data_IF_018873303637
#
_entry.id   IF_018873303637
#
_cell.length_a   1.000
_cell.length_b   1.000
_cell.length_c   1.000
_cell.angle_alpha   90.00
_cell.angle_beta   90.00
_cell.angle_gamma   90.00
#
_symmetry.space_group_name_H-M   'P 1'
#
loop_
_entity.id
_entity.type
_entity.pdbx_description
1 polymer ?
#
# COMPACT_ATOMS: atom_id res chain seq x y z
N UNK A 1 -39.18 -14.35 -9.34
CA UNK A 1 -37.86 -12.95 -9.83
C UNK A 1 -37.81 -12.74 -8.29
N UNK A 2 -36.56 -13.06 -8.21
CA UNK A 2 -35.81 -12.89 -7.05
C UNK A 2 -34.23 -12.35 -7.01
N UNK A 3 -34.49 -10.91 -6.72
CA UNK A 3 -32.89 -10.41 -6.13
C UNK A 3 -32.68 -10.52 -4.86
N UNK A 4 -31.44 -10.51 -5.27
CA UNK A 4 -30.92 -10.08 -3.13
C UNK A 4 -30.26 -11.25 -2.51
N UNK A 5 -29.06 -10.60 -2.51
CA UNK A 5 -28.09 -11.66 -1.27
C UNK A 5 -26.91 -12.40 -2.15
N UNK A 6 -25.44 -12.55 -2.69
CA UNK A 6 -24.41 -12.18 -2.42
C UNK A 6 -23.55 -11.36 -2.86
N UNK A 7 -23.56 -10.24 -1.73
CA UNK A 7 -22.21 -9.73 -1.58
C UNK A 7 -22.02 -8.66 0.00
N UNK A 8 -21.45 -10.00 0.39
CA UNK A 8 -21.13 -10.23 1.83
C UNK A 8 -20.29 -11.24 2.70
N UNK A 9 -19.28 -11.11 1.81
CA UNK A 9 -17.57 -11.92 2.39
C UNK A 9 -16.39 -11.60 1.42
N UNK A 10 -15.41 -10.95 2.50
CA UNK A 10 -13.86 -10.84 1.95
C UNK A 10 -13.43 -9.67 1.88
N UNK A 11 -13.72 -8.48 2.70
CA UNK A 11 -12.91 -7.14 2.44
C UNK A 11 -11.88 -6.90 3.97
N UNK A 12 -11.48 -7.93 4.66
CA UNK A 12 -10.39 -7.88 5.65
C UNK A 12 -10.40 -9.28 6.90
N UNK A 13 -9.28 -9.97 6.48
CA UNK A 13 -8.65 -10.77 7.61
C UNK A 13 -7.64 -10.69 8.47
N UNK A 14 -7.65 -10.62 9.98
CA UNK A 14 -7.08 -10.37 10.80
C UNK A 14 -5.67 -11.80 11.18
N UNK A 15 -4.36 -10.98 10.72
CA UNK A 15 -3.28 -12.18 11.06
C UNK A 15 -2.77 -11.46 12.73
N UNK A 16 -2.35 -12.27 13.59
CA UNK A 16 -2.35 -11.90 14.92
C UNK A 16 -0.62 -12.35 14.89
N UNK A 17 0.02 -11.30 15.07
CA UNK A 17 1.56 -11.07 15.69
C UNK A 17 0.79 -10.31 16.92
N UNK A 18 1.89 -10.61 18.05
CA UNK A 18 1.38 -10.66 19.49
C UNK A 18 0.77 -9.04 19.63
N UNK A 19 0.24 -8.71 20.33
CA UNK A 19 -0.45 -7.86 20.59
C UNK A 19 -0.95 -6.98 19.15
N UNK A 20 -0.58 -6.80 18.17
CA UNK A 20 -0.60 -6.02 16.63
C UNK A 20 -1.85 -6.75 15.59
N UNK A 21 -3.17 -6.01 15.51
CA UNK A 21 -4.40 -6.48 14.78
C UNK A 21 -3.32 -6.20 13.46
N UNK A 22 -3.15 -6.76 12.71
CA UNK A 22 -2.55 -6.49 10.89
C UNK A 22 -4.00 -6.94 9.84
N UNK A 23 -4.52 -6.12 9.30
CA UNK A 23 -5.23 -5.98 8.76
C UNK A 23 -5.23 -6.06 7.01
N UNK A 24 -5.62 -7.02 6.50
CA UNK A 24 -5.64 -7.82 5.30
C UNK A 24 -6.51 -7.46 4.08
N UNK A 25 -6.09 -6.62 3.03
CA UNK A 25 -6.44 -6.05 2.13
C UNK A 25 -6.17 -6.42 0.70
N UNK A 26 -7.51 -7.35 0.21
CA UNK A 26 -7.20 -7.87 -1.00
C UNK A 26 -6.96 -6.52 -2.11
N UNK A 27 -5.84 -6.54 -2.76
CA UNK A 27 -5.40 -5.70 -4.02
C UNK A 27 -6.11 -6.01 -5.25
N UNK A 28 -6.86 -6.76 -5.32
CA UNK A 28 -7.41 -7.57 -7.25
C UNK A 28 -8.50 -6.35 -7.32
N UNK A 29 -8.95 -5.91 -6.22
CA UNK A 29 -10.58 -4.98 -6.43
C UNK A 29 -10.15 -3.68 -6.95
N UNK A 30 -11.44 -3.12 -7.32
CA UNK A 30 -11.32 -1.95 -8.44
C UNK A 30 -10.72 -1.73 -9.63
N UNK A 31 -9.59 -0.42 -9.83
CA UNK A 31 -9.23 -0.06 -11.06
C UNK A 31 -7.97 -1.00 -11.42
N UNK A 32 -8.10 -2.08 -10.46
CA UNK A 32 -6.58 -2.19 -10.87
C UNK A 32 -5.50 -2.31 -9.78
N UNK A 33 -5.99 -2.02 -8.60
CA UNK A 33 -4.87 -2.36 -7.65
C UNK A 33 -3.94 -1.36 -6.83
N UNK A 34 -3.58 -0.44 -8.00
CA UNK A 34 -2.48 0.38 -7.72
C UNK A 34 -3.06 1.45 -6.67
N UNK A 35 -4.74 2.00 -6.93
CA UNK A 35 -5.25 2.83 -5.92
C UNK A 35 -5.56 2.41 -4.60
N UNK A 36 -5.98 0.98 -4.74
CA UNK A 36 -5.89 0.38 -3.30
C UNK A 36 -4.41 0.28 -2.18
N UNK A 37 -3.65 0.13 -3.30
CA UNK A 37 -1.88 -0.17 -2.89
C UNK A 37 -1.91 1.55 -2.00
N UNK A 38 -2.05 2.62 -2.67
CA UNK A 38 -1.73 4.12 -2.33
C UNK A 38 -2.77 4.55 -1.14
N UNK A 39 -3.75 4.68 -1.28
CA UNK A 39 -4.75 4.90 -0.39
C UNK A 39 -4.37 3.80 1.00
N UNK A 40 -4.63 2.53 0.87
CA UNK A 40 -4.17 1.61 1.99
C UNK A 40 -2.95 1.88 2.82
N UNK A 41 -2.14 2.51 2.21
CA UNK A 41 -0.12 2.62 2.81
C UNK A 41 -0.87 3.84 3.11
N UNK A 42 -1.13 4.99 2.68
CA UNK A 42 -1.25 6.70 3.36
C UNK A 42 -2.15 5.94 4.82
N UNK A 43 -3.24 5.62 4.60
CA UNK A 43 -4.48 5.23 5.73
C UNK A 43 -3.68 4.71 6.68
N UNK A 44 -3.38 3.35 6.32
CA UNK A 44 -2.40 2.37 7.28
C UNK A 44 -1.25 3.68 8.00
N UNK A 45 -0.34 4.69 7.42
CA UNK A 45 0.82 5.59 8.23
C UNK A 45 -0.12 6.58 9.12
N UNK A 46 -1.42 7.27 8.70
CA UNK A 46 -2.12 8.00 9.23
C UNK A 46 -2.77 7.54 10.34
N UNK A 47 -3.30 6.06 10.06
CA UNK A 47 -4.08 5.44 11.26
C UNK A 47 -3.13 4.80 12.42
N UNK A 48 -1.62 4.64 12.26
CA UNK A 48 -0.98 3.53 12.87
C UNK A 48 -1.17 2.36 13.01
N UNK A 49 -1.89 1.72 11.75
CA UNK A 49 -2.46 0.62 11.95
C UNK A 49 -1.79 -0.41 10.75
N UNK A 50 -1.44 -1.50 11.32
CA UNK A 50 -0.30 -2.37 9.94
C UNK A 50 -1.00 -3.27 9.48
N UNK A 51 -0.79 -2.93 7.70
CA UNK A 51 -1.45 -3.76 6.91
C UNK A 51 -1.03 -4.91 6.38
N UNK A 52 -1.73 -5.74 5.93
CA UNK A 52 -1.20 -6.70 4.52
C UNK A 52 -1.62 -6.71 3.20
N UNK A 53 -1.49 -6.04 1.90
CA UNK A 53 -2.50 -5.98 1.16
C UNK A 53 -2.14 -7.48 0.32
N UNK A 54 -2.81 -8.16 -0.31
CA UNK A 54 -2.58 -9.33 -1.13
C UNK A 54 -3.41 -9.14 -2.74
N UNK A 55 -2.76 -10.41 -3.61
CA UNK A 55 -3.30 -10.52 -4.88
C UNK A 55 -3.11 -8.66 -5.74
N UNK A 56 -2.27 -8.01 -5.44
CA UNK A 56 -1.84 -6.77 -5.83
C UNK A 56 -2.14 -6.67 -7.49
N UNK A 57 -2.46 -5.73 -7.74
CA UNK A 57 -3.29 -5.99 -9.61
C UNK A 57 -3.25 -7.33 -9.90
N UNK A 58 -4.21 -8.34 -9.81
CA UNK A 58 -3.97 -9.80 -9.89
C UNK A 58 -4.41 -9.53 -11.27
N UNK A 59 -5.83 -8.70 -11.75
CA UNK A 59 -6.75 -8.62 -12.42
C UNK A 59 -5.82 -7.89 -13.98
N UNK A 60 -4.69 -7.38 -13.85
CA UNK A 60 -3.70 -6.59 -14.91
C UNK A 60 -3.37 -7.98 -16.06
N UNK A 61 -2.92 -7.51 -16.94
CA UNK A 61 -1.81 -8.03 -17.80
C UNK A 61 -0.62 -8.26 -17.65
N UNK A 62 -0.14 -8.11 -16.20
CA UNK A 62 1.50 -7.62 -15.52
C UNK A 62 1.07 -7.12 -14.31
N UNK A 63 1.24 -8.28 -13.39
CA UNK A 63 0.02 -8.25 -12.17
C UNK A 63 1.26 -7.64 -10.78
N UNK A 64 1.02 -7.69 -10.20
CA UNK A 64 1.82 -6.92 -8.83
C UNK A 64 2.72 -5.96 -8.80
N UNK A 65 3.57 -5.33 -7.87
CA UNK A 65 3.86 -4.06 -7.79
C UNK A 65 5.00 -3.63 -9.21
N UNK A 66 4.99 -2.04 -9.72
CA UNK A 66 5.36 -1.49 -10.54
C UNK A 66 6.38 -0.82 -10.60
N UNK A 67 7.38 -0.30 -10.84
CA UNK A 67 8.51 0.51 -10.15
C UNK A 67 7.57 2.18 -9.84
N UNK A 68 6.79 2.30 -10.14
CA UNK A 68 5.95 3.96 -9.82
C UNK A 68 5.09 3.44 -8.15
N UNK A 69 4.66 2.16 -7.96
CA UNK A 69 3.80 1.42 -6.81
C UNK A 69 5.03 1.58 -6.23
N UNK A 70 6.43 0.60 -6.39
CA UNK A 70 7.20 0.09 -5.48
C UNK A 70 8.25 1.30 -4.77
N UNK A 71 8.19 2.73 -5.38
CA UNK A 71 8.63 3.98 -5.51
C UNK A 71 7.82 4.52 -4.38
N UNK A 72 6.92 4.93 -4.59
CA UNK A 72 5.28 5.49 -3.53
C UNK A 72 5.49 4.67 -2.37
N UNK A 73 5.84 3.38 -2.12
CA UNK A 73 5.52 2.18 -1.32
C UNK A 73 6.72 2.36 -0.27
N UNK A 74 7.72 2.25 -0.62
CA UNK A 74 8.91 2.51 -0.15
C UNK A 74 8.82 3.87 0.67
N UNK A 75 8.96 5.21 -0.28
CA UNK A 75 8.88 6.30 0.24
C UNK A 75 8.20 6.78 1.56
N UNK A 76 6.50 5.84 1.57
CA UNK A 76 5.40 6.55 2.50
C UNK A 76 6.41 5.77 4.13
N UNK A 77 6.96 4.40 3.73
CA UNK A 77 7.74 3.58 4.53
C UNK A 77 9.10 4.40 5.11
N UNK A 78 9.68 5.20 4.18
CA UNK A 78 10.47 5.94 5.39
C UNK A 78 10.17 7.22 5.68
N UNK A 79 8.55 7.50 5.49
CA UNK A 79 8.68 8.84 6.23
C UNK A 79 8.03 8.34 7.48
N UNK A 80 7.61 6.97 7.83
CA UNK A 80 6.32 6.60 8.85
C UNK A 80 7.58 5.26 9.45
N UNK A 81 9.18 5.71 9.07
CA UNK A 81 9.78 4.47 9.95
C UNK A 81 9.41 3.17 10.00
N UNK A 82 8.39 2.59 8.58
CA UNK A 82 7.63 1.58 8.99
C UNK A 82 8.58 0.41 8.61
N UNK A 83 8.39 -0.90 9.17
CA UNK A 83 8.77 -2.46 8.84
C UNK A 83 7.77 -2.55 7.81
N UNK A 84 8.49 -3.23 6.97
CA UNK A 84 8.05 -3.13 5.06
C UNK A 84 8.70 -4.60 5.26
N UNK A 85 7.89 -5.47 4.44
CA UNK A 85 8.09 -6.91 3.50
C UNK A 85 7.40 -6.95 1.93
N UNK A 86 8.04 -7.40 1.34
CA UNK A 86 7.09 -7.63 -0.09
C UNK A 86 7.42 -6.12 -1.10
N UNK A 87 8.72 -5.41 -0.72
CA UNK A 87 8.84 -4.02 -1.11
C UNK A 87 9.89 -4.31 -2.83
N UNK A 88 9.38 -5.60 -3.39
CA UNK A 88 10.20 -5.73 -4.54
C UNK A 88 9.45 -5.41 -5.92
N UNK A 89 9.90 -5.23 -7.41
CA UNK A 89 9.03 -5.38 -8.66
C UNK A 89 8.74 -6.39 -8.61
N UNK A 90 7.32 -6.58 -9.30
CA UNK A 90 6.42 -7.84 -9.27
C UNK A 90 5.58 -8.66 -8.27
N UNK A 91 5.90 -8.04 -7.17
CA UNK A 91 5.52 -8.45 -5.74
C UNK A 91 3.74 -8.38 -5.66
N UNK A 92 3.49 -9.16 -5.57
CA UNK A 92 1.82 -9.52 -5.65
C UNK A 92 1.59 -9.39 -3.68
N UNK A 93 2.15 -9.61 -3.28
CA UNK A 93 1.95 -9.26 -1.59
C UNK A 93 2.95 -8.44 -1.00
N UNK A 94 2.67 -7.10 -0.19
CA UNK A 94 3.35 -6.03 0.35
C UNK A 94 2.75 -6.55 2.20
N UNK A 95 2.93 -6.17 3.16
CA UNK A 95 2.99 -5.83 4.08
C UNK A 95 4.03 -4.44 4.53
N UNK A 96 3.51 -3.49 5.18
CA UNK A 96 3.59 -2.48 6.01
C UNK A 96 3.13 -2.36 7.61
N UNK A 97 3.84 -2.06 8.47
CA UNK A 97 4.11 -1.59 9.81
C UNK A 97 4.48 -0.39 10.34
N UNK A 98 3.78 0.60 9.92
CA UNK A 98 4.37 1.86 10.65
C UNK A 98 4.49 2.36 11.83
N UNK A 99 5.60 2.70 12.27
CA UNK A 99 5.83 3.63 13.75
C UNK A 99 4.74 4.41 13.91
N UNK A 100 4.59 4.77 15.41
CA UNK A 100 4.24 5.90 15.49
C UNK A 100 3.90 7.34 15.34
N UNK A 101 4.96 7.94 14.76
CA UNK A 101 5.63 8.99 13.94
C UNK A 101 5.46 9.29 12.71
N UNK A 102 5.07 10.36 12.37
CA UNK A 102 4.68 10.68 10.73
C UNK A 102 6.36 12.00 10.70
N UNK A 103 7.42 11.71 9.69
CA UNK A 103 8.21 12.39 9.73
C UNK A 103 7.73 13.62 8.54
N UNK A 104 7.98 14.50 8.93
CA UNK A 104 8.13 15.87 7.78
C UNK A 104 9.53 15.85 7.01
N UNK A 105 10.04 16.08 5.93
CA UNK A 105 11.24 16.79 5.32
C UNK A 105 10.72 16.61 3.90
N UNK A 106 12.04 16.88 3.31
CA UNK A 106 12.22 16.76 1.78
C UNK A 106 12.54 15.02 1.37
N UNK A 107 11.82 14.40 1.16
CA UNK A 107 12.16 12.72 0.53
C UNK A 107 11.79 12.90 -0.91
N UNK A 108 12.94 12.49 -2.02
CA UNK A 108 13.43 12.65 -3.08
C UNK A 108 13.70 10.57 -3.50
N UNK A 109 13.05 10.09 -4.08
CA UNK A 109 13.29 9.29 -4.59
C UNK A 109 12.64 8.63 -6.45
N UNK A 110 14.18 8.23 -7.10
CA UNK A 110 13.66 8.00 -7.91
C UNK A 110 12.69 6.69 -8.55
N UNK A 111 11.95 6.80 -9.57
CA UNK A 111 11.12 5.64 -10.32
C UNK A 111 11.76 5.33 -11.45
N UNK A 112 12.31 4.11 -11.41
CA UNK A 112 13.45 3.14 -12.24
C UNK A 112 12.95 3.19 -13.22
N UNK A 113 11.40 3.54 -13.99
CA UNK A 113 11.04 4.07 -15.34
C UNK A 113 10.69 5.38 -15.32
N UNK A 114 11.37 6.19 -16.29
CA UNK A 114 10.68 7.60 -17.25
C UNK A 114 10.08 8.15 -15.97
N UNK A 115 10.21 8.94 -15.29
CA UNK A 115 9.83 9.93 -13.95
C UNK A 115 9.87 10.26 -12.84
N UNK A 116 10.91 11.05 -12.43
CA UNK A 116 11.05 11.75 -11.47
C UNK A 116 10.10 12.43 -10.83
N UNK A 117 9.71 12.47 -8.97
CA UNK A 117 9.08 13.32 -8.45
C UNK A 117 9.43 13.90 -7.66
N UNK A 118 9.25 15.48 -7.96
CA UNK A 118 10.20 16.62 -6.92
C UNK A 118 8.76 16.50 -6.24
N UNK A 119 9.18 16.59 -5.62
CA UNK A 119 7.80 18.03 -4.24
C UNK A 119 8.91 19.26 -4.04
N UNK A 120 8.65 19.98 -4.49
CA UNK A 120 9.18 21.24 -3.84
C UNK A 120 8.02 22.37 -3.86
N UNK A 121 8.35 22.41 -2.38
CA UNK A 121 7.26 23.74 -1.56
C UNK A 121 8.04 24.79 -2.36
N UNK A 122 6.35 26.03 -2.63
CA UNK A 122 6.96 27.01 -3.07
C UNK A 122 6.39 27.94 -2.19
N UNK A 123 6.37 27.67 -1.38
CA UNK A 123 5.86 29.05 0.04
C UNK A 123 6.63 29.36 0.99
N UNK A 124 8.28 29.80 1.20
CA UNK A 124 8.52 30.71 1.84
C UNK A 124 8.13 31.79 1.00
#
# INVERSE_FOLDING_TARGET
>A
MGFMSHWLASTTRVLPKAGIIMLEIAGNIMEGGGQILRNSSALSCILHKPIRIVSIRANRSKPGLRPQHLCGFKLIGEMCKAEMSGDVVDSCTVELSPSSTILGGIYTKEVGTAGMYKFSDSRV
#
